data_IF_833947193507
#
_entry.id   IF_833947193507
#
_cell.length_a   1.000
_cell.length_b   1.000
_cell.length_c   1.000
_cell.angle_alpha   90.00
_cell.angle_beta   90.00
_cell.angle_gamma   90.00
#
_symmetry.space_group_name_H-M   'P 1'
#
loop_
_entity.id
_entity.type
_entity.pdbx_description
1 polymer ?
#
# COMPACT_ATOMS: atom_id res chain seq x y z
N UNK A 1 -26.49 -5.93 -35.42
CA UNK A 1 -25.77 -6.72 -34.08
C UNK A 1 -26.81 -7.53 -33.54
N UNK A 2 -26.61 -8.80 -33.06
CA UNK A 2 -27.89 -10.08 -32.87
C UNK A 2 -27.02 -9.59 -31.36
N UNK A 3 -28.39 -8.69 -30.49
CA UNK A 3 -28.66 -9.09 -28.91
C UNK A 3 -28.47 -10.37 -28.76
N UNK A 4 -28.15 -11.02 -28.21
CA UNK A 4 -27.62 -12.43 -27.82
C UNK A 4 -29.15 -12.33 -27.01
N UNK A 5 -29.80 -13.57 -27.20
CA UNK A 5 -31.74 -13.31 -26.21
C UNK A 5 -30.62 -14.36 -24.98
N UNK A 6 -30.99 -13.76 -24.33
CA UNK A 6 -30.84 -14.47 -22.72
C UNK A 6 -31.89 -15.18 -22.65
N UNK A 7 -31.17 -16.36 -22.94
CA UNK A 7 -32.03 -17.92 -22.71
C UNK A 7 -31.79 -17.75 -21.06
N UNK A 8 -32.98 -17.32 -20.46
CA UNK A 8 -33.77 -17.53 -19.15
C UNK A 8 -33.67 -19.42 -18.63
N UNK A 9 -32.64 -19.49 -18.42
CA UNK A 9 -32.94 -21.15 -18.21
C UNK A 9 -33.39 -21.03 -16.54
N UNK A 10 -34.82 -21.92 -17.13
CA UNK A 10 -34.68 -22.21 -15.72
C UNK A 10 -33.85 -23.01 -14.32
N UNK A 11 -34.52 -21.98 -13.36
CA UNK A 11 -33.88 -22.56 -12.23
C UNK A 11 -33.28 -24.01 -12.33
N UNK A 12 -32.37 -24.52 -11.42
CA UNK A 12 -32.83 -25.96 -11.03
C UNK A 12 -33.69 -25.70 -9.49
N UNK A 13 -34.18 -27.10 -9.72
CA UNK A 13 -34.47 -27.59 -8.51
C UNK A 13 -33.77 -28.44 -7.25
N UNK A 14 -32.36 -28.96 -8.00
CA UNK A 14 -31.89 -29.54 -7.20
C UNK A 14 -30.74 -28.51 -6.05
N UNK A 15 -30.52 -29.01 -4.70
CA UNK A 15 -29.55 -27.91 -3.81
C UNK A 15 -28.55 -28.08 -4.63
N UNK A 16 -27.81 -29.22 -4.34
CA UNK A 16 -26.30 -29.93 -4.99
C UNK A 16 -25.98 -28.73 -6.69
N UNK A 17 -27.00 -28.70 -7.65
CA UNK A 17 -26.93 -28.06 -8.84
C UNK A 17 -26.91 -26.83 -8.61
N UNK A 18 -27.72 -26.16 -7.38
CA UNK A 18 -27.69 -24.67 -7.19
C UNK A 18 -26.77 -24.32 -6.95
N UNK A 19 -26.01 -25.27 -5.81
CA UNK A 19 -24.60 -24.76 -5.38
C UNK A 19 -23.44 -24.82 -5.84
N UNK A 20 -23.40 -25.95 -6.92
CA UNK A 20 -22.25 -25.92 -7.93
C UNK A 20 -22.42 -24.71 -9.03
N UNK A 21 -23.51 -23.95 -9.31
CA UNK A 21 -23.40 -22.99 -10.19
C UNK A 21 -23.06 -22.01 -9.58
N UNK A 22 -24.00 -21.58 -8.24
CA UNK A 22 -23.56 -20.02 -7.67
C UNK A 22 -21.77 -20.27 -7.52
N UNK A 23 -20.97 -21.42 -7.01
CA UNK A 23 -19.36 -21.03 -6.91
C UNK A 23 -19.00 -21.44 -7.94
N UNK A 24 -19.19 -21.55 -9.60
CA UNK A 24 -18.95 -21.29 -10.83
C UNK A 24 -18.94 -19.74 -11.17
N UNK A 25 -20.15 -19.46 -10.96
CA UNK A 25 -20.24 -17.70 -10.66
C UNK A 25 -19.52 -17.09 -10.16
N UNK A 26 -19.33 -17.19 -9.10
CA UNK A 26 -18.33 -16.85 -8.08
C UNK A 26 -16.86 -16.42 -8.47
N UNK A 27 -16.24 -18.22 -8.77
CA UNK A 27 -15.58 -17.93 -9.34
C UNK A 27 -15.38 -16.88 -10.97
N UNK A 28 -16.49 -17.17 -11.75
CA UNK A 28 -15.94 -15.71 -12.53
C UNK A 28 -16.02 -14.89 -12.17
N UNK A 29 -16.94 -14.38 -11.24
CA UNK A 29 -16.79 -13.13 -10.68
C UNK A 29 -15.52 -12.83 -10.50
N UNK A 30 -14.95 -13.41 -9.46
CA UNK A 30 -13.55 -13.11 -9.21
C UNK A 30 -12.16 -13.20 -10.03
N UNK A 31 -12.20 -13.99 -11.02
CA UNK A 31 -10.87 -13.93 -12.04
C UNK A 31 -10.95 -12.68 -13.20
N UNK A 32 -13.02 -12.51 -13.47
CA UNK A 32 -13.42 -10.96 -14.05
C UNK A 32 -12.46 -10.07 -13.25
N UNK A 33 -12.46 -9.62 -12.11
CA UNK A 33 -11.89 -8.77 -11.56
C UNK A 33 -10.15 -8.87 -11.93
N UNK A 34 -9.32 -9.52 -11.49
CA UNK A 34 -8.42 -9.17 -11.80
C UNK A 34 -7.79 -9.06 -13.79
N UNK A 35 -8.63 -9.87 -14.79
CA UNK A 35 -8.45 -9.54 -16.10
C UNK A 35 -8.80 -8.36 -16.46
N UNK A 36 -10.07 -7.89 -15.63
CA UNK A 36 -10.62 -6.62 -16.41
C UNK A 36 -9.04 -5.79 -15.42
N UNK A 37 -8.49 -5.89 -14.67
CA UNK A 37 -7.23 -4.83 -14.00
C UNK A 37 -6.13 -5.32 -15.24
N UNK A 38 -5.98 -6.18 -15.58
CA UNK A 38 -4.98 -6.55 -16.21
C UNK A 38 -5.33 -5.51 -17.96
N UNK A 39 -6.23 -5.66 -18.29
CA UNK A 39 -6.64 -5.30 -19.89
C UNK A 39 -6.37 -3.60 -19.65
N UNK A 40 -7.46 -3.13 -18.32
CA UNK A 40 -7.12 -1.97 -18.69
C UNK A 40 -5.50 -1.02 -18.11
N UNK A 41 -4.96 -1.94 -17.40
CA UNK A 41 -3.15 -1.62 -17.20
C UNK A 41 -2.42 -1.32 -18.96
N UNK A 42 -2.81 -2.26 -19.69
CA UNK A 42 -2.64 -2.65 -21.01
C UNK A 42 -2.95 -1.57 -21.63
N UNK A 43 -4.06 -1.10 -21.94
CA UNK A 43 -4.39 0.17 -22.31
C UNK A 43 -3.68 1.42 -21.55
N UNK A 44 -3.95 1.80 -20.50
CA UNK A 44 -2.90 2.44 -19.50
C UNK A 44 -1.38 2.63 -19.87
N UNK A 45 -0.90 1.48 -19.91
CA UNK A 45 0.29 1.81 -20.11
C UNK A 45 0.69 1.33 -21.70
N UNK A 46 0.23 1.38 -22.50
CA UNK A 46 0.48 1.53 -23.78
C UNK A 46 1.27 3.24 -24.54
N UNK A 47 2.06 3.22 -24.96
CA UNK A 47 2.88 4.26 -25.56
C UNK A 47 2.84 4.53 -26.92
N UNK A 48 2.71 5.90 -27.10
CA UNK A 48 2.57 6.66 -29.03
C UNK A 48 4.61 5.78 -29.45
N UNK A 49 4.89 5.80 -28.52
CA UNK A 49 6.17 6.07 -29.02
C UNK A 49 7.53 4.52 -28.61
N UNK A 50 6.17 3.56 -28.65
CA UNK A 50 6.76 2.07 -28.10
C UNK A 50 7.32 1.06 -29.81
N UNK A 51 8.05 0.45 -29.49
CA UNK A 51 8.74 -0.29 -30.55
C UNK A 51 7.85 -1.55 -31.14
N UNK A 52 6.89 -1.95 -30.11
CA UNK A 52 5.74 -2.70 -30.41
C UNK A 52 4.40 -2.00 -31.45
N UNK A 53 4.10 -2.47 -32.61
CA UNK A 53 3.22 -2.15 -33.03
C UNK A 53 2.03 -2.43 -32.89
N UNK A 54 1.50 -3.14 -32.44
CA UNK A 54 0.15 -3.50 -31.39
C UNK A 54 -0.16 -2.37 -30.23
N UNK A 55 1.31 -2.16 -29.31
CA UNK A 55 0.73 -0.95 -28.19
C UNK A 55 1.06 0.57 -28.72
N UNK A 56 1.41 0.54 -29.82
CA UNK A 56 1.88 2.02 -30.62
C UNK A 56 0.06 2.25 -31.25
N UNK A 57 -0.19 1.30 -31.69
CA UNK A 57 -1.87 1.28 -32.08
C UNK A 57 -2.63 1.39 -31.05
N UNK A 58 -2.82 0.94 -30.18
CA UNK A 58 -3.50 0.83 -28.95
C UNK A 58 -3.43 2.10 -28.60
N UNK A 59 -2.19 2.69 -28.24
CA UNK A 59 -2.10 4.16 -27.59
C UNK A 59 -2.51 4.96 -28.81
N UNK A 60 -2.93 5.10 -29.91
CA UNK A 60 -3.46 5.94 -30.73
C UNK A 60 -4.77 5.67 -30.68
N UNK A 61 -5.43 4.40 -30.66
CA UNK A 61 -6.83 4.49 -30.18
C UNK A 61 -6.92 4.99 -29.25
N UNK A 62 -6.27 4.78 -27.96
CA UNK A 62 -6.76 5.85 -27.15
C UNK A 62 -6.87 6.91 -27.23
N UNK A 63 -5.97 7.48 -28.18
CA UNK A 63 -5.87 8.72 -27.76
C UNK A 63 -6.80 9.68 -28.51
N UNK A 64 -7.46 8.76 -29.97
CA UNK A 64 -8.56 9.32 -30.96
C UNK A 64 -9.56 9.38 -30.03
N UNK A 65 -9.77 8.57 -28.72
CA UNK A 65 -11.11 8.21 -27.84
C UNK A 65 -11.12 9.72 -26.82
N UNK A 66 -9.83 10.47 -27.47
CA UNK A 66 -9.75 11.55 -26.11
C UNK A 66 -9.14 11.27 -24.84
N UNK A 67 -8.21 10.31 -24.95
CA UNK A 67 -7.38 9.67 -23.61
C UNK A 67 -7.80 8.78 -23.06
N UNK A 68 -7.01 8.48 -21.26
CA UNK A 68 -7.07 7.44 -21.01
C UNK A 68 -9.07 8.16 -20.24
N UNK A 69 -8.77 8.81 -20.03
CA UNK A 69 -9.92 9.35 -18.58
C UNK A 69 -11.09 9.32 -19.55
N UNK A 70 -11.17 9.80 -21.00
CA UNK A 70 -12.41 9.87 -21.68
C UNK A 70 -12.64 8.64 -22.19
N UNK A 71 -12.00 7.83 -22.54
CA UNK A 71 -11.66 6.42 -22.54
C UNK A 71 -12.86 5.58 -21.69
N UNK A 72 -12.33 5.81 -20.13
CA UNK A 72 -12.87 5.15 -19.03
C UNK A 72 -14.39 5.52 -18.86
N UNK A 73 -13.85 6.64 -19.07
CA UNK A 73 -15.68 7.30 -18.80
C UNK A 73 -16.91 6.76 -20.02
N UNK A 74 -16.82 6.72 -21.11
CA UNK A 74 -17.39 6.94 -22.33
C UNK A 74 -17.04 5.60 -23.24
N UNK A 75 -16.26 4.59 -22.61
CA UNK A 75 -16.72 3.21 -23.19
C UNK A 75 -16.96 1.87 -22.40
N UNK A 76 -15.85 2.64 -20.53
CA UNK A 76 -16.03 1.34 -20.11
C UNK A 76 -16.77 1.62 -19.05
N UNK A 77 -17.24 3.05 -18.83
CA UNK A 77 -18.09 3.38 -17.63
C UNK A 77 -17.46 3.29 -16.17
N UNK A 78 -16.16 3.38 -16.21
CA UNK A 78 -15.27 3.53 -15.00
C UNK A 78 -15.14 5.07 -14.93
N UNK A 79 -14.93 5.21 -13.72
CA UNK A 79 -13.90 6.58 -13.24
C UNK A 79 -12.34 6.06 -12.86
N UNK A 80 -11.58 7.06 -12.92
CA UNK A 80 -10.08 6.75 -12.92
C UNK A 80 -9.55 6.01 -11.76
N UNK A 81 -10.42 6.19 -10.34
CA UNK A 81 -10.48 5.51 -9.50
C UNK A 81 -10.81 4.31 -8.95
N UNK A 82 -11.82 4.01 -9.44
CA UNK A 82 -11.93 2.27 -9.94
C UNK A 82 -11.41 1.59 -10.91
N UNK A 83 -10.89 2.60 -11.65
CA UNK A 83 -9.88 1.55 -12.85
C UNK A 83 -8.77 1.29 -12.01
N UNK A 84 -8.06 2.27 -11.46
CA UNK A 84 -7.17 2.26 -10.82
C UNK A 84 -7.03 0.75 -9.74
N UNK A 85 -8.14 1.27 -8.87
CA UNK A 85 -8.60 -0.32 -7.89
C UNK A 85 -8.33 -1.90 -8.25
N UNK A 86 -8.55 -1.77 -9.78
CA UNK A 86 -8.97 -3.03 -10.46
C UNK A 86 -7.14 -3.37 -11.12
N UNK A 87 -6.49 -2.37 -11.47
CA UNK A 87 -5.23 -2.60 -11.88
C UNK A 87 -4.03 -2.64 -10.58
N UNK A 88 -4.21 -1.70 -9.51
CA UNK A 88 -3.70 -2.40 -8.12
C UNK A 88 -3.66 -3.52 -7.76
N UNK A 89 -4.99 -4.25 -7.80
CA UNK A 89 -5.62 -6.12 -7.64
C UNK A 89 -4.66 -6.36 -8.29
N UNK A 90 -4.56 -6.10 -9.92
CA UNK A 90 -3.83 -6.99 -10.77
C UNK A 90 -2.23 -7.09 -10.60
N UNK A 91 -1.54 -5.50 -10.29
CA UNK A 91 -0.32 -5.47 -10.19
C UNK A 91 0.38 -6.16 -8.96
N UNK A 92 -0.71 -6.18 -7.83
CA UNK A 92 -0.61 -6.27 -6.27
C UNK A 92 -0.11 -7.67 -5.74
N UNK A 93 -1.31 -8.90 -6.84
CA UNK A 93 -1.99 -9.60 -6.18
C UNK A 93 -1.78 -10.94 -6.74
N UNK A 94 -1.44 -10.21 -8.84
CA UNK A 94 -0.99 -11.42 -9.66
C UNK A 94 -2.66 -12.23 -9.78
N UNK A 95 -2.39 -13.15 -10.80
CA UNK A 95 -2.97 -14.05 -10.87
C UNK A 95 -3.63 -14.74 -9.65
N UNK A 96 -4.23 -15.20 -8.56
CA UNK A 96 -3.93 -16.10 -7.35
C UNK A 96 -5.42 -16.36 -7.36
N UNK A 97 -5.79 -18.11 -7.66
CA UNK A 97 -7.00 -18.74 -6.66
C UNK A 97 -7.49 -18.29 -5.11
N UNK A 98 -6.23 -17.62 -4.59
CA UNK A 98 -7.09 -17.63 -2.90
C UNK A 98 -7.71 -16.43 -2.86
N UNK A 99 -7.64 -15.40 -3.48
CA UNK A 99 -8.70 -14.68 -3.15
C UNK A 99 -9.86 -14.20 -4.38
N UNK A 100 -10.35 -15.19 -5.20
CA UNK A 100 -11.34 -15.63 -5.77
C UNK A 100 -12.45 -15.18 -5.29
N UNK A 101 -12.63 -15.43 -3.88
CA UNK A 101 -14.30 -15.21 -3.49
C UNK A 101 -14.17 -14.24 -2.55
N UNK A 102 -13.24 -12.95 -2.79
CA UNK A 102 -13.10 -11.83 -2.40
C UNK A 102 -14.01 -10.47 -3.29
N UNK A 103 -14.68 -9.76 -2.75
CA UNK A 103 -14.78 -8.68 -3.73
C UNK A 103 -14.01 -7.47 -4.27
N UNK A 104 -13.98 -6.47 -4.87
CA UNK A 104 -13.07 -5.71 -5.39
C UNK A 104 -12.45 -5.04 -4.42
N UNK A 105 -13.33 -4.47 -3.40
CA UNK A 105 -12.63 -3.23 -2.32
C UNK A 105 -11.91 -4.19 -1.28
N UNK A 106 -12.75 -5.62 -0.59
CA UNK A 106 -11.41 -6.55 0.02
C UNK A 106 -10.20 -6.51 -0.76
N UNK A 107 -9.98 -7.07 -1.41
CA UNK A 107 -9.06 -6.76 -2.24
C UNK A 107 -8.07 -6.11 -3.17
N UNK A 108 -8.69 -4.69 -3.17
CA UNK A 108 -7.72 -3.56 -3.07
C UNK A 108 -6.75 -3.21 -1.45
N UNK A 109 -7.81 -3.30 -0.68
CA UNK A 109 -6.86 -3.36 0.69
C UNK A 109 -6.17 -4.46 0.51
N UNK A 110 -6.03 -5.67 0.41
CA UNK A 110 -5.08 -6.53 0.52
C UNK A 110 -3.75 -6.16 -0.69
N UNK A 111 -3.88 -5.63 -1.46
CA UNK A 111 -3.04 -5.56 -2.70
C UNK A 111 -2.77 -4.38 -2.27
N UNK A 112 -2.92 -3.53 -1.13
CA UNK A 112 -2.12 -2.24 -0.60
C UNK A 112 -1.41 -2.16 0.87
N UNK A 113 -1.38 -3.75 1.01
CA UNK A 113 -0.68 -4.11 1.67
C UNK A 113 0.81 -4.89 1.42
N UNK A 114 1.92 -4.85 2.22
CA UNK A 114 2.88 -5.24 1.38
C UNK A 114 2.85 -6.40 1.64
N UNK A 115 3.83 -7.04 1.02
CA UNK A 115 3.86 -8.51 0.71
C UNK A 115 3.94 -9.56 2.32
N UNK A 116 4.90 -8.78 2.92
CA UNK A 116 5.18 -9.43 4.70
C UNK A 116 3.82 -9.33 5.17
N UNK A 117 3.35 -8.10 4.58
CA UNK A 117 2.03 -7.94 5.67
C UNK A 117 1.09 -8.57 4.95
N UNK A 118 1.11 -9.50 4.15
CA UNK A 118 -0.11 -10.16 3.71
C UNK A 118 -0.07 -11.58 3.92
N UNK A 119 1.08 -11.85 4.31
CA UNK A 119 1.48 -13.27 4.41
C UNK A 119 1.81 -13.77 5.97
N UNK A 120 2.02 -12.30 6.90
CA UNK A 120 1.16 -12.86 8.28
C UNK A 120 0.46 -12.61 8.88
N UNK A 121 -0.11 -13.45 10.18
CA UNK A 121 -1.40 -12.87 10.64
C UNK A 121 -1.53 -11.75 11.40
N UNK A 122 -2.32 -10.91 11.81
CA UNK A 122 -2.64 -9.52 12.59
C UNK A 122 -4.00 -9.22 13.59
N UNK A 123 -3.45 -8.75 14.69
CA UNK A 123 -4.51 -8.42 15.71
C UNK A 123 -5.38 -7.71 15.17
N UNK A 124 -6.81 -7.91 15.03
CA UNK A 124 -7.98 -7.05 14.62
C UNK A 124 -7.85 -6.25 16.13
N UNK A 125 -7.97 -4.71 15.58
CA UNK A 125 -8.11 -3.87 16.24
C UNK A 125 -9.05 -3.47 17.32
N UNK A 126 -10.13 -4.10 16.86
CA UNK A 126 -11.69 -3.82 16.94
C UNK A 126 -12.38 -5.21 18.18
N UNK A 127 -11.95 -6.49 17.93
CA UNK A 127 -11.98 -7.35 18.15
C UNK A 127 -11.12 -8.36 19.13
N UNK A 128 -9.86 -7.83 18.70
CA UNK A 128 -8.49 -8.34 19.68
C UNK A 128 -7.99 -9.93 18.97
N UNK A 129 -9.04 -10.78 17.54
CA UNK A 129 -9.16 -11.67 16.96
C UNK A 129 -7.64 -11.52 16.29
N UNK A 130 -6.54 -13.20 15.99
CA UNK A 130 -5.74 -12.78 15.56
C UNK A 130 -5.94 -13.48 14.05
N UNK A 131 -6.69 -12.88 12.49
CA UNK A 131 -6.67 -13.74 11.27
C UNK A 131 -5.64 -13.34 10.73
N UNK A 132 -5.93 -13.51 9.68
CA UNK A 132 -4.62 -13.50 7.97
C UNK A 132 -6.09 -13.16 7.23
N UNK A 133 -4.71 -11.89 6.12
CA UNK A 133 -5.75 -11.09 5.52
C UNK A 133 -6.75 -11.69 4.49
N UNK A 134 -6.91 -13.01 4.39
CA UNK A 134 -8.31 -13.48 3.48
C UNK A 134 -9.32 -13.99 4.41
N UNK A 135 -9.18 -13.81 5.54
CA UNK A 135 -10.57 -14.22 6.41
C UNK A 135 -11.10 -12.58 7.36
N UNK A 136 -10.68 -11.51 6.82
CA UNK A 136 -10.44 -10.37 7.01
C UNK A 136 -11.72 -9.60 6.23
N UNK A 137 -12.62 -9.06 6.87
CA UNK A 137 -13.87 -8.21 6.34
C UNK A 137 -13.03 -6.59 5.80
N UNK A 138 -13.54 -5.44 4.67
CA UNK A 138 -12.71 -4.56 4.52
C UNK A 138 -12.54 -3.62 5.94
N UNK A 139 -13.34 -3.74 6.48
CA UNK A 139 -13.58 -2.78 8.29
C UNK A 139 -12.10 -3.26 8.45
N UNK A 140 -12.01 -4.79 8.92
CA UNK A 140 -10.86 -5.18 10.02
C UNK A 140 -9.08 -5.02 8.82
N UNK A 141 -9.56 -5.04 7.99
CA UNK A 141 -8.35 -4.83 6.52
C UNK A 141 -8.05 -3.38 7.00
N UNK A 142 -8.86 -2.45 6.93
CA UNK A 142 -8.58 -1.18 7.42
C UNK A 142 -7.97 -0.27 8.65
N UNK A 143 -8.34 -0.91 9.60
CA UNK A 143 -7.96 -1.23 11.03
C UNK A 143 -6.88 -1.60 11.08
N UNK A 144 -6.45 -2.61 10.81
CA UNK A 144 -4.78 -3.49 10.36
C UNK A 144 -4.32 -2.73 9.90
N UNK A 145 -4.44 -1.59 8.31
CA UNK A 145 -3.57 -0.98 8.09
C UNK A 145 -3.33 0.57 8.15
N UNK A 146 -4.33 0.70 9.18
CA UNK A 146 -4.57 2.22 10.26
C UNK A 146 -3.33 1.58 11.36
N UNK A 147 -3.52 1.04 12.19
CA UNK A 147 -2.52 0.56 13.00
C UNK A 147 -0.83 0.24 12.39
N UNK A 148 -0.99 -0.60 11.75
CA UNK A 148 0.37 -0.77 10.87
C UNK A 148 1.13 0.68 10.31
N UNK A 149 0.19 1.62 10.15
CA UNK A 149 0.64 2.91 9.54
C UNK A 149 1.37 3.89 10.67
N UNK A 150 1.10 4.05 12.12
CA UNK A 150 0.87 4.73 13.08
C UNK A 150 2.16 3.35 13.22
N UNK A 151 2.04 2.44 13.70
CA UNK A 151 3.31 1.84 14.09
C UNK A 151 4.59 2.27 13.14
N UNK A 152 4.72 2.27 11.78
CA UNK A 152 5.51 2.35 11.00
C UNK A 152 6.20 3.99 11.06
N UNK A 153 5.31 4.96 10.88
CA UNK A 153 5.28 6.34 11.80
C UNK A 153 5.43 6.44 13.21
N UNK A 154 5.49 5.65 14.04
CA UNK A 154 6.02 5.18 15.33
C UNK A 154 7.41 5.26 15.55
N UNK A 155 7.45 4.08 15.21
CA UNK A 155 8.68 3.95 14.76
C UNK A 155 10.23 5.03 13.80
N UNK A 156 9.79 5.40 12.87
CA UNK A 156 10.45 6.01 12.28
C UNK A 156 10.72 7.21 12.97
N UNK A 157 9.98 7.92 13.97
CA UNK A 157 9.98 9.00 14.81
C UNK A 157 11.17 8.82 16.08
N UNK A 158 10.67 7.54 16.42
CA UNK A 158 11.90 6.98 17.22
C UNK A 158 13.04 6.74 17.11
N UNK A 159 13.07 6.33 15.46
CA UNK A 159 14.47 6.10 14.73
C UNK A 159 15.70 7.61 14.75
N UNK A 160 14.81 8.62 14.45
CA UNK A 160 15.17 10.25 14.11
C UNK A 160 14.97 10.43 15.28
N UNK A 161 14.83 10.66 16.38
CA UNK A 161 14.97 11.08 17.94
C UNK A 161 16.54 10.63 18.24
N UNK A 162 16.58 8.93 17.93
CA UNK A 162 17.68 8.15 18.91
C UNK A 162 18.82 9.16 17.61
N UNK A 163 18.52 9.21 16.25
CA UNK A 163 19.51 9.57 15.68
C UNK A 163 20.11 11.01 16.26
N UNK A 164 19.40 11.91 16.04
CA UNK A 164 19.45 13.22 16.75
C UNK A 164 20.31 13.36 18.41
N UNK A 165 19.59 12.44 18.98
CA UNK A 165 20.57 11.98 20.51
C UNK A 165 21.89 11.40 20.12
N UNK A 166 22.16 10.43 19.19
CA UNK A 166 23.28 10.27 19.09
C UNK A 166 24.81 11.04 18.43
N UNK A 167 24.32 11.96 17.96
CA UNK A 167 24.80 13.18 17.04
C UNK A 167 24.98 14.27 18.37
N UNK A 168 24.20 14.20 19.16
CA UNK A 168 24.30 15.60 20.13
C UNK A 168 25.44 14.74 21.06
N UNK A 169 25.19 13.45 21.33
CA UNK A 169 26.19 12.67 22.44
C UNK A 169 28.01 13.35 21.77
N UNK A 170 27.80 12.53 20.34
CA UNK A 170 29.04 12.48 19.64
C UNK A 170 29.73 14.15 19.82
N UNK A 171 28.94 15.30 19.35
CA UNK A 171 29.52 16.59 19.53
C UNK A 171 29.62 17.06 21.09
N UNK A 172 29.06 16.36 22.11
CA UNK A 172 29.65 16.39 23.34
C UNK A 172 31.09 16.11 23.81
N UNK A 173 31.22 14.59 23.17
CA UNK A 173 32.24 13.78 23.10
C UNK A 173 33.76 14.95 22.62
N UNK A 174 32.96 15.32 21.61
CA UNK A 174 34.52 16.02 20.56
C UNK A 174 34.52 17.29 21.26
N UNK A 175 34.02 17.98 22.09
CA UNK A 175 34.72 19.21 23.14
C UNK A 175 35.63 19.10 23.68
N UNK A 176 36.73 19.99 23.74
CA UNK A 176 37.62 19.41 24.48
C UNK A 176 36.91 20.00 26.16
N UNK A 177 37.60 19.12 26.97
CA UNK A 177 36.89 19.52 28.42
C UNK A 177 37.67 20.65 28.93
N UNK A 178 37.32 21.94 29.32
CA UNK A 178 38.24 22.98 30.17
C UNK A 178 38.74 22.19 31.11
N UNK A 179 40.05 22.53 31.16
CA UNK A 179 41.16 22.14 32.43
C UNK A 179 40.98 23.26 33.42
N UNK A 180 40.11 22.55 34.66
CA UNK A 180 39.85 23.69 35.28
C UNK A 180 41.03 23.81 36.27
N UNK A 181 41.98 24.76 36.04
CA UNK A 181 42.68 25.33 36.89
C UNK A 181 42.23 25.60 38.47
N UNK A 182 42.69 24.60 39.23
CA UNK A 182 42.67 24.79 40.63
C UNK A 182 43.24 25.70 41.52
N UNK A 183 42.83 27.14 41.40
CA UNK A 183 43.88 28.40 41.70
C UNK A 183 43.72 28.31 43.18
N UNK A 184 44.72 26.73 43.68
CA UNK A 184 45.62 27.16 44.99
C UNK A 184 46.30 28.80 45.87
N UNK A 185 45.39 29.54 46.55
CA UNK A 185 45.51 30.82 46.72
C UNK A 185 46.37 30.88 47.86
N UNK A 186 47.80 30.52 47.85
CA UNK A 186 48.31 30.80 49.13
C UNK A 186 48.93 32.55 49.41
N UNK A 187 48.32 32.97 50.27
CA UNK A 187 48.57 34.74 50.52
C UNK A 187 49.79 34.72 51.40
N UNK A 188 50.60 34.86 50.66
CA UNK A 188 52.20 35.36 52.04
C UNK A 188 51.99 37.06 51.94
N UNK A 189 51.73 37.82 52.64
CA UNK A 189 51.69 39.47 53.10
C UNK A 189 52.67 39.46 53.55
N UNK A 190 53.86 39.91 52.94
CA UNK A 190 55.40 40.81 52.90
C UNK A 190 54.61 42.01 53.61
N UNK A 191 55.32 42.31 54.42
CA UNK A 191 54.98 43.96 55.26
C UNK A 191 56.40 44.55 55.41
N UNK A 192 56.58 45.57 55.32
CA UNK A 192 57.54 46.76 55.53
C UNK A 192 58.78 46.48 55.71
N UNK A 193 59.47 47.73 55.37
CA UNK A 193 61.31 48.01 55.32
C UNK A 193 61.80 48.96 54.37
N UNK A 194 61.36 50.35 55.09
CA UNK A 194 61.75 51.66 54.81
C UNK A 194 63.08 51.54 55.53
N UNK A 195 64.37 52.19 54.44
CA UNK A 195 65.71 53.45 54.58
C UNK A 195 66.32 53.03 53.29
N UNK A 196 67.05 54.17 52.65
CA UNK A 196 67.38 55.21 53.24
C UNK A 196 67.73 56.24 51.62
#
# INVERSE_FOLDING_TARGET
MDVQAKQEAALSNDLQVITAEINAYKRVAGEAIFEIGRRLKKVRDAKTDSDCIEDRMLAQQRESTGGWIKWLEEHVDFDRTQAHRFIAVFEGLGDVGTYQHHGLRALYEIATLSPEDRERPHVIPSTGEVKTVDEMTVRELREVKAELKREREARQRAEESAQVLRDTLESIAEQPQPIREVRTGTEICHSSGSSR
#
